data_IF_924630864547
#
_entry.id   IF_924630864547
#
_cell.length_a   1.000
_cell.length_b   1.000
_cell.length_c   1.000
_cell.angle_alpha   90.00
_cell.angle_beta   90.00
_cell.angle_gamma   90.00
#
_symmetry.space_group_name_H-M   'P 1'
#
loop_
_entity.id
_entity.type
_entity.pdbx_description
1 polymer ?
#
# COMPACT_ATOMS: atom_id res chain seq x y z
N UNK A 1 28.14 5.01 -19.82
CA UNK A 1 27.52 3.92 -19.77
C UNK A 1 26.45 3.88 -20.90
N UNK A 2 26.02 3.00 -21.56
CA UNK A 2 25.07 2.16 -22.66
C UNK A 2 24.03 1.78 -21.85
N UNK A 3 22.83 2.14 -22.76
CA UNK A 3 21.77 1.37 -22.25
C UNK A 3 20.42 1.62 -23.62
N UNK A 4 19.73 0.42 -23.79
CA UNK A 4 19.14 -0.46 -24.46
C UNK A 4 18.20 -0.34 -24.12
N UNK A 5 16.91 -0.98 -24.44
CA UNK A 5 15.46 -1.20 -24.37
C UNK A 5 14.20 -0.69 -25.22
N UNK A 6 13.42 -1.55 -24.97
CA UNK A 6 12.45 -1.46 -25.85
C UNK A 6 10.88 -2.19 -24.98
N UNK A 7 9.53 -1.21 -25.31
CA UNK A 7 8.49 -1.44 -24.48
C UNK A 7 7.65 -1.89 -25.36
N UNK A 8 6.70 -3.07 -25.30
CA UNK A 8 5.88 -3.10 -25.88
C UNK A 8 4.56 -3.62 -24.83
N UNK A 9 3.63 -2.39 -25.17
CA UNK A 9 2.60 -2.87 -24.42
C UNK A 9 0.84 -2.77 -25.37
N UNK A 10 -0.04 -3.73 -24.94
CA UNK A 10 -1.08 -3.99 -25.77
C UNK A 10 -2.21 -3.86 -24.79
N UNK A 11 -3.63 -3.14 -25.58
CA UNK A 11 -4.87 -2.76 -24.31
C UNK A 11 -5.92 -3.64 -25.59
N UNK A 12 -6.38 -4.36 -24.51
CA UNK A 12 -8.04 -5.23 -25.26
C UNK A 12 -8.85 -4.79 -23.92
N UNK A 13 -10.00 -4.77 -24.86
CA UNK A 13 -11.27 -4.21 -23.59
C UNK A 13 -12.72 -5.04 -24.55
N UNK A 14 -13.69 -5.37 -23.46
CA UNK A 14 -14.94 -6.02 -24.07
C UNK A 14 -16.02 -5.11 -23.29
N UNK A 15 -17.21 -4.96 -23.56
CA UNK A 15 -18.03 -4.30 -22.72
C UNK A 15 -19.48 -5.49 -23.05
N UNK A 16 -20.26 -5.40 -21.79
CA UNK A 16 -21.24 -6.28 -21.31
C UNK A 16 -22.39 -5.75 -21.07
N UNK A 17 -23.15 -4.77 -21.98
CA UNK A 17 -24.12 -4.41 -21.36
C UNK A 17 -25.37 -4.83 -20.27
N UNK A 18 -25.42 -6.04 -20.51
CA UNK A 18 -26.51 -7.26 -20.21
C UNK A 18 -25.54 -7.68 -18.51
N UNK A 19 -24.33 -7.09 -18.30
CA UNK A 19 -23.92 -7.85 -17.06
C UNK A 19 -24.49 -7.06 -15.93
N UNK A 20 -25.65 -7.48 -14.85
CA UNK A 20 -25.82 -6.78 -14.01
C UNK A 20 -25.50 -7.92 -12.93
N UNK A 21 -25.27 -7.29 -11.09
CA UNK A 21 -25.11 -7.90 -10.29
C UNK A 21 -25.46 -6.52 -8.97
N UNK A 22 -26.41 -7.52 -8.26
CA UNK A 22 -27.33 -6.93 -6.88
C UNK A 22 -25.97 -6.81 -6.02
N UNK A 23 -25.40 -7.99 -5.98
CA UNK A 23 -24.26 -8.19 -4.91
C UNK A 23 -23.27 -7.23 -4.70
N UNK A 24 -22.80 -7.14 -6.00
CA UNK A 24 -21.77 -5.78 -6.43
C UNK A 24 -22.43 -4.37 -7.02
N UNK A 25 -23.11 -3.75 -6.81
CA UNK A 25 -24.00 -2.92 -7.29
C UNK A 25 -23.22 -2.61 -8.71
N UNK A 26 -23.68 -3.37 -9.60
CA UNK A 26 -23.26 -3.79 -10.83
C UNK A 26 -24.10 -3.48 -12.06
N UNK A 27 -24.11 -2.07 -12.80
CA UNK A 27 -24.86 -2.05 -13.88
C UNK A 27 -24.06 -2.07 -15.41
N UNK A 28 -23.83 -3.25 -16.17
CA UNK A 28 -23.04 -3.10 -17.35
C UNK A 28 -21.86 -3.65 -16.36
N UNK A 29 -21.01 -4.12 -17.33
CA UNK A 29 -19.81 -4.50 -17.38
C UNK A 29 -18.47 -3.88 -18.42
N UNK A 30 -17.53 -3.02 -18.14
CA UNK A 30 -16.51 -3.11 -19.24
C UNK A 30 -14.84 -3.73 -18.63
N UNK A 31 -14.79 -4.87 -18.87
CA UNK A 31 -13.11 -5.64 -18.97
C UNK A 31 -12.04 -4.70 -19.58
N UNK A 32 -11.17 -4.68 -19.42
CA UNK A 32 -9.65 -4.07 -20.44
C UNK A 32 -8.64 -4.70 -19.28
N UNK A 33 -7.75 -5.30 -20.39
CA UNK A 33 -6.97 -6.13 -19.75
C UNK A 33 -5.43 -5.44 -20.99
N UNK A 34 -4.28 -5.45 -19.99
CA UNK A 34 -3.64 -4.35 -20.51
C UNK A 34 -1.91 -5.78 -20.38
N UNK A 35 -1.67 -6.57 -21.17
CA UNK A 35 -0.35 -6.90 -20.81
C UNK A 35 0.59 -6.29 -21.44
N UNK A 36 2.15 -6.29 -20.34
CA UNK A 36 2.89 -5.00 -20.92
C UNK A 36 4.04 -6.36 -20.96
N UNK A 37 5.40 -6.01 -21.57
CA UNK A 37 6.32 -6.41 -21.59
C UNK A 37 7.55 -5.34 -21.96
N UNK A 38 8.81 -5.25 -20.69
CA UNK A 38 9.54 -3.83 -21.10
C UNK A 38 10.81 -4.61 -20.86
N UNK A 39 11.48 -4.38 -22.50
CA UNK A 39 13.12 -5.29 -22.44
C UNK A 39 14.12 -3.70 -22.36
N UNK A 40 14.94 -4.41 -21.16
CA UNK A 40 16.31 -3.59 -20.53
C UNK A 40 17.27 -4.06 -20.76
N UNK A 41 18.66 -3.57 -21.76
CA UNK A 41 19.85 -4.43 -21.65
C UNK A 41 21.12 -3.45 -21.33
N UNK A 42 21.75 -3.38 -20.40
CA UNK A 42 22.87 -2.62 -19.69
C UNK A 42 23.93 -3.58 -20.12
N UNK A 43 24.87 -3.35 -20.67
CA UNK A 43 26.26 -4.26 -21.10
C UNK A 43 26.82 -4.27 -19.69
N UNK A 44 27.85 -4.89 -19.29
CA UNK A 44 28.57 -5.09 -18.36
C UNK A 44 30.02 -4.07 -18.51
N UNK A 45 30.04 -3.25 -17.44
CA UNK A 45 30.85 -2.25 -17.13
C UNK A 45 32.09 -2.31 -17.13
N UNK A 46 33.43 -1.64 -18.02
CA UNK A 46 34.45 -1.63 -17.68
C UNK A 46 35.14 -1.89 -15.98
N UNK A 47 34.20 -1.23 -15.03
CA UNK A 47 34.49 -1.33 -13.89
C UNK A 47 33.43 -1.48 -13.20
N UNK A 48 33.07 -2.95 -12.06
CA UNK A 48 31.91 -2.83 -11.42
C UNK A 48 31.23 -2.12 -10.44
N UNK A 49 29.86 -2.16 -9.63
CA UNK A 49 29.90 -0.95 -9.14
C UNK A 49 31.11 -1.17 -7.56
N UNK A 50 31.14 -2.18 -7.00
CA UNK A 50 32.24 -2.97 -6.19
C UNK A 50 33.67 -2.23 -6.38
N UNK A 51 34.12 -1.83 -7.35
CA UNK A 51 35.23 -0.80 -7.69
C UNK A 51 35.34 0.53 -7.68
N UNK A 52 33.83 1.30 -7.93
CA UNK A 52 33.62 2.61 -7.90
C UNK A 52 33.56 2.80 -6.41
N UNK A 53 33.66 4.18 -6.37
CA UNK A 53 33.50 5.34 -5.07
C UNK A 53 31.84 5.34 -5.26
N UNK A 54 31.16 5.21 -3.95
CA UNK A 54 30.00 5.10 -3.96
C UNK A 54 29.54 6.38 -3.28
N UNK A 55 28.77 6.85 -4.07
CA UNK A 55 28.07 8.28 -3.68
C UNK A 55 26.11 8.12 -3.61
N UNK A 56 26.34 7.18 -4.21
CA UNK A 56 24.91 7.07 -4.39
C UNK A 56 24.68 5.07 -4.08
N UNK A 57 23.60 4.70 -2.95
CA UNK A 57 23.78 3.41 -3.04
C UNK A 57 22.34 3.04 -3.41
N UNK A 58 22.27 1.72 -4.34
CA UNK A 58 21.13 1.03 -4.25
C UNK A 58 20.37 0.55 -2.91
N UNK A 59 19.26 1.39 -2.33
CA UNK A 59 18.38 0.74 -1.38
C UNK A 59 17.40 -0.17 -1.35
N UNK A 60 17.52 -1.36 -0.36
CA UNK A 60 16.86 -2.20 -0.52
C UNK A 60 15.78 -1.83 0.00
N UNK A 61 14.69 -2.05 -1.31
CA UNK A 61 13.19 -1.72 -1.36
C UNK A 61 12.20 -2.94 -1.30
N UNK A 62 10.82 -2.66 -0.60
CA UNK A 62 9.41 -3.72 -0.78
C UNK A 62 9.22 -3.61 -2.37
N UNK A 63 9.41 -2.46 -2.82
CA UNK A 63 9.02 -2.29 -4.25
C UNK A 63 9.76 -2.76 -5.48
N UNK A 64 9.36 -3.24 -6.62
CA UNK A 64 9.82 -3.71 -7.63
C UNK A 64 10.67 -1.65 -7.87
N UNK A 65 12.09 -2.09 -8.84
CA UNK A 65 12.73 -0.85 -8.70
C UNK A 65 12.56 -0.37 -10.80
N UNK A 66 12.79 0.33 -10.69
CA UNK A 66 12.40 1.17 -12.48
C UNK A 66 13.60 0.25 -12.64
N UNK A 67 13.48 -0.29 -14.03
CA UNK A 67 14.33 -0.84 -14.90
C UNK A 67 14.65 0.43 -16.02
N UNK A 68 14.06 1.38 -16.50
CA UNK A 68 13.83 2.30 -17.52
C UNK A 68 15.02 3.34 -16.95
N UNK A 69 15.92 3.89 -17.35
CA UNK A 69 16.66 4.91 -17.54
C UNK A 69 15.62 6.50 -17.98
N UNK A 70 15.50 7.65 -17.43
CA UNK A 70 16.27 7.92 -16.44
C UNK A 70 15.91 7.44 -15.04
N UNK A 71 14.94 6.65 -15.04
CA UNK A 71 13.82 6.39 -13.45
C UNK A 71 14.75 5.37 -12.76
N UNK A 72 16.01 5.17 -13.14
CA UNK A 72 16.79 4.08 -12.32
C UNK A 72 17.86 5.66 -11.83
N UNK A 73 18.05 5.77 -10.43
CA UNK A 73 18.62 6.69 -9.96
C UNK A 73 19.98 6.98 -9.45
N UNK A 74 19.97 5.42 -8.20
CA UNK A 74 21.81 5.03 -8.30
C UNK A 74 23.01 5.03 -9.17
N UNK A 75 23.27 5.78 -9.68
CA UNK A 75 23.94 5.49 -10.73
C UNK A 75 25.54 5.21 -10.49
N UNK A 76 25.98 5.04 -9.36
CA UNK A 76 27.42 4.37 -8.82
C UNK A 76 26.81 2.67 -8.82
N UNK A 77 25.69 2.56 -8.62
CA UNK A 77 25.06 1.07 -8.33
C UNK A 77 24.85 0.42 -9.57
N UNK A 78 25.19 1.29 -10.91
CA UNK A 78 24.93 0.39 -12.30
C UNK A 78 25.67 -0.43 -12.57
N UNK A 79 25.28 -1.57 -12.43
CA UNK A 79 25.68 -2.97 -13.49
C UNK A 79 25.46 -3.32 -14.49
N UNK A 80 25.43 -4.50 -15.15
CA UNK A 80 24.87 -5.46 -16.12
C UNK A 80 23.38 -5.74 -15.89
N UNK A 81 22.54 -5.58 -16.89
CA UNK A 81 21.27 -6.03 -16.70
C UNK A 81 20.68 -6.49 -18.08
N UNK A 82 19.96 -7.62 -18.07
CA UNK A 82 19.81 -8.14 -19.22
C UNK A 82 18.04 -8.97 -18.90
N UNK A 83 17.14 -8.22 -18.53
CA UNK A 83 15.66 -8.32 -18.25
C UNK A 83 14.34 -8.06 -18.82
N UNK A 84 13.54 -8.70 -18.93
CA UNK A 84 12.27 -8.31 -18.90
C UNK A 84 11.09 -8.40 -18.00
N UNK A 85 10.57 -6.85 -18.00
CA UNK A 85 9.47 -6.97 -16.83
C UNK A 85 8.65 -7.66 -17.72
N UNK A 86 7.34 -8.33 -17.19
CA UNK A 86 6.99 -8.96 -17.21
C UNK A 86 5.38 -8.01 -16.40
N UNK A 87 4.66 -7.60 -17.49
CA UNK A 87 3.16 -6.69 -16.69
C UNK A 87 1.83 -7.16 -17.24
N UNK A 88 0.83 -7.54 -16.69
CA UNK A 88 -0.48 -7.89 -16.70
C UNK A 88 -0.99 -7.11 -15.85
N UNK A 89 -1.91 -5.71 -16.77
CA UNK A 89 -3.12 -5.11 -15.50
C UNK A 89 -4.42 -5.32 -15.92
N UNK A 90 -5.46 -5.61 -14.97
CA UNK A 90 -7.06 -6.03 -15.40
C UNK A 90 -7.56 -5.14 -14.58
N UNK A 91 -8.58 -4.37 -15.42
CA UNK A 91 -9.70 -3.47 -14.73
C UNK A 91 -11.30 -3.50 -15.45
N UNK A 92 -11.81 -4.02 -14.30
CA UNK A 92 -13.07 -4.41 -14.64
C UNK A 92 -13.94 -3.31 -13.84
N UNK A 93 -14.91 -2.24 -14.51
CA UNK A 93 -15.57 -0.80 -14.36
C UNK A 93 -16.98 -1.93 -15.01
N UNK A 94 -17.79 -0.49 -14.03
CA UNK A 94 -19.36 -1.09 -13.73
C UNK A 94 -19.39 0.75 -13.90
N UNK A 95 -20.68 0.82 -14.60
CA UNK A 95 -21.81 2.54 -14.22
C UNK A 95 -22.56 2.20 -12.92
N UNK A 96 -22.43 3.18 -11.91
CA UNK A 96 -22.93 3.71 -10.96
C UNK A 96 -23.36 4.97 -10.83
N UNK A 97 -24.19 4.90 -9.60
CA UNK A 97 -25.23 6.66 -9.48
C UNK A 97 -23.45 7.61 -9.88
N UNK A 98 -23.06 7.53 -9.55
CA UNK A 98 -21.72 8.74 -10.22
C UNK A 98 -20.92 8.79 -11.19
N UNK A 99 -21.20 7.90 -11.66
CA UNK A 99 -20.34 7.53 -13.08
C UNK A 99 -20.13 6.08 -13.11
N UNK A 100 -19.35 5.76 -14.21
CA UNK A 100 -18.12 4.66 -14.18
C UNK A 100 -16.98 4.67 -13.24
N UNK A 101 -17.20 3.24 -12.74
CA UNK A 101 -16.28 3.26 -11.68
C UNK A 101 -15.92 1.92 -11.62
N UNK A 102 -14.37 1.80 -11.46
CA UNK A 102 -13.60 0.52 -11.26
C UNK A 102 -14.06 -0.12 -10.08
N UNK A 103 -15.26 -1.22 -10.53
CA UNK A 103 -14.96 -2.74 -9.28
C UNK A 103 -14.01 -3.32 -9.16
N UNK A 104 -12.71 -3.47 -9.77
CA UNK A 104 -11.64 -4.27 -9.75
C UNK A 104 -10.38 -3.75 -10.53
N UNK A 105 -9.59 -3.48 -9.94
CA UNK A 105 -8.07 -3.27 -10.48
C UNK A 105 -7.26 -3.84 -10.15
N UNK A 106 -6.44 -4.96 -10.67
CA UNK A 106 -5.55 -5.76 -10.19
C UNK A 106 -4.36 -5.81 -11.39
N UNK A 107 -3.07 -5.80 -10.84
CA UNK A 107 -2.10 -5.92 -11.20
C UNK A 107 -0.83 -6.66 -10.81
N UNK A 108 -0.58 -7.51 -11.64
CA UNK A 108 0.80 -8.53 -11.89
C UNK A 108 2.05 -8.50 -11.83
N UNK A 109 2.73 -8.58 -11.52
CA UNK A 109 4.25 -8.13 -12.56
C UNK A 109 5.79 -8.68 -11.93
N UNK A 110 6.70 -9.26 -12.71
CA UNK A 110 7.69 -9.66 -12.48
C UNK A 110 9.01 -9.37 -13.21
N UNK A 111 9.89 -9.65 -12.78
CA UNK A 111 11.14 -9.57 -14.18
C UNK A 111 11.83 -10.89 -14.42
N UNK A 112 12.13 -11.39 -15.65
CA UNK A 112 12.44 -11.99 -15.81
C UNK A 112 14.17 -11.82 -16.37
N UNK A 113 15.35 -11.70 -15.37
CA UNK A 113 16.49 -11.95 -16.00
C UNK A 113 16.92 -12.98 -16.81
N UNK A 114 17.16 -12.36 -17.93
CA UNK A 114 18.04 -13.08 -19.13
C UNK A 114 19.44 -14.23 -18.83
N UNK A 115 20.11 -12.87 -18.61
CA UNK A 115 21.30 -13.39 -17.92
C UNK A 115 21.34 -13.20 -16.79
N UNK A 116 20.77 -13.30 -15.56
CA UNK A 116 21.31 -13.15 -14.22
C UNK A 116 22.91 -13.12 -14.02
N UNK A 117 23.00 -11.92 -13.01
CA UNK A 117 24.43 -12.00 -12.30
C UNK A 117 24.54 -12.80 -11.12
N UNK A 118 25.80 -13.41 -10.78
CA UNK A 118 25.76 -14.53 -9.70
C UNK A 118 25.49 -14.30 -8.82
N UNK A 119 25.13 -12.78 -7.73
CA UNK A 119 24.32 -12.54 -7.07
C UNK A 119 22.93 -12.43 -7.11
N UNK A 120 22.21 -12.93 -7.91
CA UNK A 120 21.35 -12.88 -8.55
C UNK A 120 20.10 -14.07 -9.43
N UNK A 121 18.89 -13.95 -8.78
CA UNK A 121 18.06 -14.94 -9.18
C UNK A 121 17.73 -14.61 -10.79
N UNK A 122 16.98 -15.72 -11.27
CA UNK A 122 16.42 -15.53 -12.57
C UNK A 122 15.30 -15.22 -12.17
N UNK A 123 14.19 -14.56 -12.00
CA UNK A 123 12.97 -14.06 -11.47
C UNK A 123 13.06 -12.97 -10.61
N UNK A 124 12.54 -12.04 -10.76
CA UNK A 124 12.33 -11.42 -8.95
C UNK A 124 10.65 -11.85 -8.52
N UNK A 125 10.86 -11.86 -7.43
CA UNK A 125 9.68 -11.85 -6.74
C UNK A 125 8.40 -11.18 -7.54
N UNK A 126 7.47 -11.90 -7.36
CA UNK A 126 6.01 -11.35 -7.86
C UNK A 126 5.17 -10.44 -7.09
N UNK A 127 5.06 -9.52 -7.88
CA UNK A 127 4.50 -8.48 -6.90
C UNK A 127 3.06 -8.55 -7.24
N UNK A 128 1.37 -8.38 -6.94
CA UNK A 128 0.55 -8.46 -7.14
C UNK A 128 -0.38 -7.10 -6.50
N UNK A 129 -1.11 -6.24 -6.66
CA UNK A 129 -1.12 -5.03 -6.70
C UNK A 129 -3.24 -5.08 -6.98
N UNK A 130 -4.04 -4.86 -6.15
CA UNK A 130 -5.17 -4.81 -5.97
C UNK A 130 -6.12 -3.93 -5.66
N UNK A 131 -6.93 -3.22 -6.33
CA UNK A 131 -8.33 -2.36 -5.65
C UNK A 131 -9.27 -3.11 -5.59
N UNK A 132 -10.18 -3.37 -4.88
CA UNK A 132 -11.74 -4.19 -5.03
C UNK A 132 -12.48 -3.32 -4.61
N UNK A 133 -13.66 -2.33 -4.97
CA UNK A 133 -14.68 -1.75 -4.65
C UNK A 133 -16.38 -2.71 -5.30
N UNK A 134 -16.28 -3.52 -4.50
CA UNK A 134 -17.29 -4.62 -4.63
C UNK A 134 -18.75 -3.73 -4.53
N UNK A 135 -19.05 -2.54 -3.42
CA UNK A 135 -19.85 -1.55 -3.18
C UNK A 135 -19.16 -0.11 -3.24
N UNK A 136 -19.89 0.91 -3.07
CA UNK A 136 -19.53 2.27 -3.09
C UNK A 136 -18.88 2.57 -1.86
N UNK A 137 -19.23 1.81 -0.80
CA UNK A 137 -19.47 1.99 0.67
C UNK A 137 -18.21 0.44 0.90
N UNK A 138 -17.80 -0.35 -0.12
CA UNK A 138 -16.84 -1.26 0.66
C UNK A 138 -15.21 -1.17 -0.17
N UNK A 139 -14.50 -1.08 0.25
CA UNK A 139 -13.07 -1.11 -0.54
C UNK A 139 -12.03 -2.29 0.22
N UNK A 140 -11.51 -2.87 -0.88
CA UNK A 140 -10.20 -3.59 -0.05
C UNK A 140 -9.24 -3.56 -1.18
N UNK A 141 -8.20 -3.16 -0.34
CA UNK A 141 -6.95 -3.15 -1.05
C UNK A 141 -5.83 -4.57 -0.75
N UNK A 142 -5.04 -4.76 -1.65
CA UNK A 142 -4.49 -5.83 -1.82
C UNK A 142 -3.03 -5.68 -2.07
N UNK A 143 -1.64 -5.52 -1.63
CA UNK A 143 -0.66 -5.54 -1.86
C UNK A 143 0.20 -7.02 -1.72
N UNK A 144 1.01 -7.42 -2.43
CA UNK A 144 1.54 -8.91 -2.01
C UNK A 144 2.96 -9.01 -2.72
N UNK A 145 3.77 -9.63 -2.39
CA UNK A 145 5.17 -9.92 -2.51
C UNK A 145 5.50 -11.42 -2.24
N UNK A 146 5.24 -11.96 -3.57
CA UNK A 146 5.92 -13.75 -3.60
C UNK A 146 6.91 -13.82 -4.22
N UNK A 147 8.23 -14.69 -3.14
CA UNK A 147 9.29 -15.40 -4.17
C UNK A 147 9.00 -16.28 -4.79
N UNK A 148 9.04 -16.69 -6.08
CA UNK A 148 9.10 -17.39 -6.66
C UNK A 148 10.11 -18.67 -6.29
N UNK A 149 11.12 -18.26 -6.30
CA UNK A 149 12.55 -18.94 -6.22
C UNK A 149 12.33 -20.05 -4.94
N UNK A 150 12.14 -18.72 -3.80
CA UNK A 150 12.02 -19.28 -2.04
C UNK A 150 10.42 -20.21 -2.18
N UNK A 151 10.02 -19.89 -3.00
CA UNK A 151 8.12 -20.24 -2.42
C UNK A 151 7.33 -20.09 -1.47
N UNK A 152 7.50 -18.81 -0.96
CA UNK A 152 7.25 -17.84 0.23
C UNK A 152 6.61 -16.32 0.01
N UNK A 153 6.00 -16.00 0.48
CA UNK A 153 5.42 -14.68 0.69
C UNK A 153 6.92 -14.02 1.54
N UNK A 154 6.76 -12.59 1.05
CA UNK A 154 7.76 -11.70 1.36
C UNK A 154 7.40 -10.70 2.34
N UNK A 155 5.73 -10.25 1.75
CA UNK A 155 5.01 -9.40 2.16
C UNK A 155 3.34 -9.48 1.85
N UNK A 156 2.75 -8.89 2.77
CA UNK A 156 1.21 -9.33 2.24
C UNK A 156 0.68 -8.12 3.41
N UNK A 157 0.38 -7.08 2.36
CA UNK A 157 -0.58 -5.96 3.26
C UNK A 157 -1.73 -6.07 2.57
N UNK A 158 -2.67 -5.99 3.18
CA UNK A 158 -4.24 -5.72 2.84
C UNK A 158 -5.12 -5.25 4.03
N UNK A 159 -6.24 -4.62 3.34
CA UNK A 159 -6.73 -3.38 4.07
C UNK A 159 -8.47 -3.62 3.57
N UNK A 160 -9.07 -3.76 4.54
CA UNK A 160 -10.52 -3.70 3.94
C UNK A 160 -11.27 -2.41 4.91
N UNK A 161 -11.52 -1.66 3.83
CA UNK A 161 -12.40 -0.57 4.79
C UNK A 161 -14.45 -0.38 4.15
N UNK A 162 -14.70 -0.38 5.28
CA UNK A 162 -16.18 -0.15 5.01
C UNK A 162 -16.74 1.07 6.03
N UNK A 163 -17.62 1.99 4.43
CA UNK A 163 -18.13 2.79 5.11
C UNK A 163 -19.30 3.75 4.43
N UNK A 164 -20.39 2.93 4.69
CA UNK A 164 -21.80 2.76 4.13
C UNK A 164 -22.39 3.94 4.55
N UNK A 165 -22.27 4.97 5.49
CA UNK A 165 -22.97 6.05 5.79
C UNK A 165 -22.18 7.13 6.24
N UNK A 166 -21.86 8.35 6.76
CA UNK A 166 -21.64 9.11 8.17
C UNK A 166 -21.13 9.14 9.11
N UNK A 167 -22.28 7.64 9.40
CA UNK A 167 -22.43 7.57 11.47
C UNK A 167 -21.64 6.53 11.47
N UNK A 168 -21.43 5.95 10.35
CA UNK A 168 -20.20 4.89 11.13
C UNK A 168 -19.31 4.22 9.63
N UNK A 169 -17.95 4.30 10.39
CA UNK A 169 -16.78 3.31 9.62
C UNK A 169 -16.07 2.34 10.10
N UNK A 170 -15.90 1.33 9.73
CA UNK A 170 -14.58 0.71 10.00
C UNK A 170 -13.40 -0.02 9.01
N UNK A 171 -12.40 0.10 9.54
CA UNK A 171 -11.07 -0.23 8.83
C UNK A 171 -10.40 -1.57 9.37
N UNK A 172 -9.83 -2.45 8.74
CA UNK A 172 -9.17 -3.33 9.35
C UNK A 172 -8.38 -3.46 8.02
N UNK A 173 -6.84 -3.63 8.66
CA UNK A 173 -5.83 -3.83 7.92
C UNK A 173 -4.90 -4.95 8.43
N UNK A 174 -4.00 -5.72 7.25
CA UNK A 174 -3.36 -6.60 8.17
C UNK A 174 -1.91 -6.55 7.13
N UNK A 175 -0.36 -6.63 7.71
CA UNK A 175 0.89 -6.04 7.43
C UNK A 175 1.51 -7.67 7.93
N UNK A 176 1.92 -8.10 6.75
CA UNK A 176 3.00 -9.11 7.27
C UNK A 176 4.20 -8.93 5.93
N UNK A 177 5.31 -9.02 6.75
CA UNK A 177 6.59 -8.86 6.02
C UNK A 177 7.30 -9.78 6.77
N UNK A 178 7.97 -10.35 6.00
CA UNK A 178 9.54 -11.37 6.49
C UNK A 178 10.36 -11.00 6.98
N UNK A 179 11.42 -11.25 7.65
CA UNK A 179 12.10 -10.93 8.10
C UNK A 179 13.08 -10.58 6.93
N UNK A 180 14.28 -9.42 7.26
CA UNK A 180 14.71 -9.15 5.85
C UNK A 180 15.74 -8.28 6.97
N UNK A 181 17.11 -8.88 6.75
CA UNK A 181 18.62 -8.12 7.04
C UNK A 181 18.82 -6.83 6.44
N UNK A 182 18.74 -7.04 5.23
CA UNK A 182 18.91 -6.06 4.56
C UNK A 182 17.53 -4.30 4.68
N UNK A 183 16.58 -4.46 5.46
CA UNK A 183 15.95 -4.19 5.88
C UNK A 183 16.18 -3.66 7.56
N UNK A 184 17.00 -4.06 8.02
CA UNK A 184 17.81 -3.80 9.91
C UNK A 184 17.18 -4.74 10.63
N UNK A 185 17.74 -5.02 11.86
CA UNK A 185 17.24 -6.14 12.88
C UNK A 185 16.22 -6.02 12.44
N UNK A 186 15.17 -7.43 13.13
CA UNK A 186 13.80 -7.00 13.45
C UNK A 186 13.20 -6.24 12.13
N UNK A 187 13.21 -6.26 11.24
CA UNK A 187 12.62 -6.00 10.26
C UNK A 187 10.76 -6.34 9.88
N UNK A 188 11.00 -7.82 10.33
CA UNK A 188 9.61 -8.69 10.06
C UNK A 188 8.40 -8.64 11.22
N UNK A 189 7.40 -8.46 10.59
CA UNK A 189 5.94 -7.93 11.37
C UNK A 189 4.82 -8.67 10.40
N UNK A 190 3.93 -9.25 11.90
CA UNK A 190 2.61 -9.16 11.15
C UNK A 190 1.48 -8.80 12.31
N UNK A 191 1.17 -7.18 11.79
CA UNK A 191 0.44 -6.28 12.51
C UNK A 191 -0.94 -6.76 11.53
N UNK A 192 -2.21 -6.81 12.87
CA UNK A 192 -3.40 -6.32 12.22
C UNK A 192 -3.72 -4.62 12.82
N UNK A 193 -4.16 -3.76 12.02
CA UNK A 193 -4.42 -2.81 12.23
C UNK A 193 -6.34 -2.63 12.42
N UNK A 194 -6.72 -2.11 13.40
CA UNK A 194 -8.51 -2.22 13.48
C UNK A 194 -8.67 -0.79 13.46
N UNK A 195 -9.20 0.07 12.77
CA UNK A 195 -9.61 1.48 13.24
C UNK A 195 -11.37 1.29 13.15
N UNK A 196 -11.92 1.98 14.31
CA UNK A 196 -13.81 1.66 14.18
C UNK A 196 -13.97 3.46 14.64
N UNK A 197 -14.70 3.82 13.69
CA UNK A 197 -15.45 5.55 14.20
C UNK A 197 -16.72 5.41 14.16
N UNK A 198 -17.40 5.76 15.11
CA UNK A 198 -18.82 6.20 15.40
C UNK A 198 -18.86 7.53 15.91
N UNK A 199 -20.30 8.52 14.96
CA UNK A 199 -20.90 9.51 15.51
C UNK A 199 -22.48 8.94 15.83
N UNK A 200 -22.10 9.22 17.32
CA UNK A 200 -23.24 8.45 18.14
C UNK A 200 -24.22 9.81 18.41
N UNK A 201 -23.97 11.36 17.94
CA UNK A 201 -24.40 12.55 17.59
C UNK A 201 -24.40 13.34 16.67
N UNK A 202 -25.06 14.54 16.70
CA UNK A 202 -24.60 15.71 15.50
C UNK A 202 -23.14 16.12 15.80
N UNK A 203 -23.01 16.66 17.11
CA UNK A 203 -21.77 16.92 17.85
C UNK A 203 -20.87 15.86 17.88
N UNK A 204 -20.72 14.76 18.75
CA UNK A 204 -20.03 13.94 19.28
C UNK A 204 -20.03 12.97 18.27
N UNK A 205 -18.66 11.87 18.33
CA UNK A 205 -17.69 10.85 17.77
C UNK A 205 -16.98 10.14 18.41
N UNK A 206 -16.98 9.36 18.59
CA UNK A 206 -16.08 8.24 19.11
C UNK A 206 -15.11 7.71 17.97
N UNK A 207 -13.61 7.40 18.15
CA UNK A 207 -12.55 6.37 17.35
C UNK A 207 -11.78 5.09 17.68
N UNK A 208 -12.11 4.26 17.98
CA UNK A 208 -10.75 3.09 18.23
C UNK A 208 -10.03 3.10 17.75
N UNK A 209 -8.58 2.74 17.62
CA UNK A 209 -7.92 2.21 16.52
C UNK A 209 -6.89 0.81 17.93
N UNK A 210 -6.66 0.02 17.51
CA UNK A 210 -5.36 -1.28 17.63
C UNK A 210 -4.41 -1.28 16.89
N UNK A 211 -3.32 -1.45 17.20
CA UNK A 211 -2.43 -2.12 16.18
C UNK A 211 -1.61 -3.14 17.27
N UNK A 212 -2.29 -4.53 16.59
CA UNK A 212 -2.15 -5.98 17.43
C UNK A 212 -0.82 -6.62 16.21
N UNK A 213 0.31 -7.11 17.45
CA UNK A 213 1.42 -8.18 16.29
C UNK A 213 0.99 -9.47 17.03
N UNK A 214 0.74 -10.04 15.49
CA UNK A 214 -0.09 -11.12 15.72
C UNK A 214 1.20 -12.21 16.34
N UNK A 215 2.54 -12.41 15.91
CA UNK A 215 3.75 -12.92 16.06
C UNK A 215 3.77 -13.10 17.64
N UNK A 216 3.75 -12.52 18.48
CA UNK A 216 3.62 -12.37 20.04
C UNK A 216 2.23 -12.18 20.58
N UNK A 217 1.49 -11.65 19.77
CA UNK A 217 -0.12 -11.47 20.36
C UNK A 217 0.13 -10.48 21.55
N UNK A 218 0.76 -9.28 21.14
CA UNK A 218 1.03 -7.65 22.01
C UNK A 218 0.24 -6.94 21.40
N UNK A 219 -0.76 -6.74 21.93
CA UNK A 219 -1.66 -5.14 21.56
C UNK A 219 -0.84 -3.72 21.51
N UNK A 220 0.40 -3.74 20.39
CA UNK A 220 1.36 -2.44 20.83
C UNK A 220 0.77 -1.19 20.41
N UNK A 221 -0.32 -1.18 20.13
CA UNK A 221 -1.03 0.05 20.78
C UNK A 221 -2.57 0.28 20.28
N UNK A 222 -2.62 1.28 21.09
CA UNK A 222 -4.31 1.26 21.45
C UNK A 222 -4.39 3.03 21.80
N UNK A 223 -5.44 3.31 20.79
CA UNK A 223 -6.15 4.87 20.64
C UNK A 223 -7.89 5.28 20.98
N UNK A 224 -8.26 5.87 22.04
CA UNK A 224 -9.30 5.87 22.39
C UNK A 224 -9.87 7.69 22.11
N UNK A 225 -10.42 8.05 20.88
CA UNK A 225 -10.70 9.13 21.02
C UNK A 225 -11.93 9.96 20.86
N UNK A 226 -12.35 10.74 21.76
CA UNK A 226 -13.54 11.24 21.96
C UNK A 226 -13.44 12.83 20.72
N UNK A 227 -14.45 12.81 20.15
CA UNK A 227 -14.32 14.52 19.25
C UNK A 227 -15.22 14.85 20.00
N UNK A 228 -15.26 16.03 19.72
CA UNK A 228 -16.50 17.66 20.20
C UNK A 228 -16.58 18.14 18.62
N UNK A 229 -17.71 18.39 18.32
CA UNK A 229 -18.21 19.82 17.09
C UNK A 229 -18.58 20.68 17.50
N UNK A 230 -18.29 22.19 18.14
CA UNK A 230 -18.71 23.00 18.24
C UNK A 230 -18.70 23.94 17.39
N UNK A 231 -19.88 25.16 17.45
CA UNK A 231 -20.00 25.72 16.62
C UNK A 231 -19.17 26.28 16.05
N UNK A 232 -18.01 26.42 15.90
CA UNK A 232 -16.63 27.75 15.42
C UNK A 232 -15.35 26.94 15.38
N UNK A 233 -15.34 25.53 16.51
CA UNK A 233 -13.95 24.88 16.57
C UNK A 233 -14.64 23.52 16.98
N UNK A 234 -13.60 22.38 16.50
CA UNK A 234 -13.38 21.03 17.42
C UNK A 234 -12.63 20.64 18.39
N UNK A 235 -13.09 20.02 19.12
CA UNK A 235 -11.85 19.48 20.41
C UNK A 235 -11.48 17.94 19.86
N UNK A 236 -10.74 17.09 20.45
CA UNK A 236 -10.60 16.02 20.62
C UNK A 236 -9.85 15.44 22.03
N UNK A 237 -10.21 14.67 22.62
CA UNK A 237 -9.33 13.97 23.58
C UNK A 237 -8.95 12.57 23.50
N UNK A 238 -8.07 12.55 23.16
CA UNK A 238 -7.51 10.87 22.89
C UNK A 238 -6.58 10.20 24.08
N UNK A 239 -6.58 9.06 24.52
CA UNK A 239 -5.67 8.25 25.52
C UNK A 239 -5.26 7.06 24.61
N UNK A 240 -4.15 7.42 25.13
CA UNK A 240 -3.33 6.10 24.15
C UNK A 240 -2.60 5.13 25.43
N UNK A 241 -2.48 4.02 24.82
CA UNK A 241 -1.31 2.90 25.60
C UNK A 241 -0.71 2.71 24.17
N UNK A 242 0.52 1.91 24.80
CA UNK A 242 1.54 1.83 24.17
C UNK A 242 2.41 0.53 24.66
N UNK A 243 2.37 -0.82 24.66
CA UNK A 243 3.24 -1.54 25.21
C UNK A 243 4.45 -1.69 24.21
N UNK A 244 5.57 -1.49 25.30
CA UNK A 244 6.62 -1.74 24.50
C UNK A 244 7.07 -3.52 24.93
N UNK A 245 7.59 -3.70 23.96
CA UNK A 245 8.71 -5.27 24.06
C UNK A 245 9.62 -5.58 24.65
N UNK A 246 10.22 -4.03 24.93
CA UNK A 246 11.13 -4.04 26.14
C UNK A 246 11.41 -2.87 26.96
N UNK A 247 10.26 -2.95 27.84
CA UNK A 247 9.96 -1.75 28.54
C UNK A 247 8.48 -1.35 29.58
N UNK A 248 8.28 -0.53 30.38
CA UNK A 248 6.82 -0.78 30.79
C UNK A 248 5.95 -0.16 29.86
N UNK A 249 4.76 -0.51 29.98
CA UNK A 249 3.60 0.20 29.34
C UNK A 249 3.62 1.49 29.66
N UNK A 250 3.46 2.45 28.27
CA UNK A 250 3.27 3.70 28.02
C UNK A 250 1.61 4.37 28.15
N UNK A 251 1.35 5.49 28.98
CA UNK A 251 0.22 5.51 28.93
C UNK A 251 0.49 7.32 28.49
N UNK A 252 -0.46 7.56 27.43
CA UNK A 252 -0.93 9.36 27.24
C UNK A 252 -1.92 9.75 26.79
N UNK A 253 -2.34 11.15 27.44
CA UNK A 253 -3.37 11.69 27.46
C UNK A 253 -3.03 12.66 26.31
N UNK A 254 -3.74 12.97 24.82
CA UNK A 254 -3.90 14.46 24.04
C UNK A 254 -5.12 15.26 24.25
N UNK A 255 -4.90 16.23 23.95
CA UNK A 255 -6.04 17.27 23.69
C UNK A 255 -5.84 18.17 22.76
N UNK A 256 -6.65 18.03 21.53
CA UNK A 256 -6.42 18.95 20.24
C UNK A 256 -7.68 19.58 19.86
N UNK A 257 -7.27 20.75 19.46
CA UNK A 257 -8.44 21.62 19.30
C UNK A 257 -8.06 22.37 17.45
N UNK A 258 -9.45 22.77 17.23
CA UNK A 258 -8.68 23.34 15.50
C UNK A 258 -10.48 23.84 15.52
N UNK A 259 -10.11 25.28 14.80
CA UNK A 259 -10.85 26.45 14.63
C UNK A 259 -11.36 26.19 13.29
N UNK A 260 -12.94 26.22 13.42
CA UNK A 260 -13.45 25.81 11.94
C UNK A 260 -12.58 26.62 10.63
N UNK A 261 -12.80 27.93 10.70
CA UNK A 261 -12.39 28.94 9.92
C UNK A 261 -11.24 29.23 9.21
N UNK A 262 -9.81 28.36 10.39
CA UNK A 262 -8.65 27.50 9.50
C UNK A 262 -8.12 26.46 10.54
N UNK A 263 -9.21 25.80 9.65
CA UNK A 263 -8.80 23.87 10.03
C UNK A 263 -7.24 23.75 10.21
N UNK A 264 -6.69 23.34 11.29
CA UNK A 264 -5.18 22.59 11.33
C UNK A 264 -5.19 21.30 10.35
N UNK A 265 -6.62 20.20 10.26
CA UNK A 265 -6.75 19.39 9.43
C UNK A 265 -8.10 19.08 8.96
N UNK A 266 -7.84 18.89 7.36
CA UNK A 266 -9.26 18.78 6.49
C UNK A 266 -9.99 17.61 6.98
N UNK A 267 -11.44 17.69 6.83
CA UNK A 267 -12.17 16.74 7.36
C UNK A 267 -12.13 15.83 6.56
N UNK A 268 -11.46 14.27 7.74
CA UNK A 268 -11.40 13.17 7.27
C UNK A 268 -9.95 12.66 7.02
N UNK A 269 -9.35 13.95 7.34
CA UNK A 269 -7.89 13.52 6.61
C UNK A 269 -7.14 12.80 8.31
N UNK A 270 -7.86 12.44 9.31
CA UNK A 270 -7.50 11.55 10.34
C UNK A 270 -7.88 10.41 10.08
N UNK A 271 -8.73 9.86 9.30
CA UNK A 271 -9.38 8.57 9.36
C UNK A 271 -8.40 7.06 9.27
N UNK A 272 -7.07 8.04 8.55
CA UNK A 272 -6.41 6.86 8.51
C UNK A 272 -4.93 7.40 9.06
N UNK A 273 -4.46 8.69 9.83
CA UNK A 273 -3.39 8.91 10.29
C UNK A 273 -3.27 9.68 11.78
N UNK A 274 -3.67 8.75 12.60
CA UNK A 274 -3.77 9.06 14.11
C UNK A 274 -2.90 10.10 14.92
N UNK A 275 -1.52 10.08 14.52
CA UNK A 275 -0.47 10.43 14.96
C UNK A 275 -0.76 11.95 14.65
N UNK A 276 -1.40 12.71 13.60
CA UNK A 276 -1.85 14.41 13.09
C UNK A 276 -1.98 14.79 14.47
N UNK A 277 -3.04 13.29 15.24
CA UNK A 277 -3.77 14.61 16.60
C UNK A 277 -3.18 14.79 17.74
N UNK A 278 -1.93 13.96 17.86
CA UNK A 278 -1.12 14.25 19.18
C UNK A 278 0.40 15.27 18.42
N UNK A 279 0.03 15.81 17.55
CA UNK A 279 1.17 16.69 16.78
C UNK A 279 2.36 16.25 16.38
N UNK A 280 2.69 15.74 15.73
CA UNK A 280 3.90 14.95 14.99
C UNK A 280 4.96 15.70 14.49
#
# INVERSE_FOLDING_TARGET
>A
MFNTGAEVSFKASRIWQGAHSKLFDMDGMRHVVEPSVNYVFVPTPNKPPTELPQFDSQLSTLRLIPVDFPDYNSIDSIDSQNVLRLGLRNTLQTKRKNGVENLFKWAVYADWRLKPRPDQETFTDVYSDLDFKPRSWITLNSETRYSINDRQWREANHTLTLSPNSTWSWSVGHRYLRSDPALGPDSGNNTILSSFYYRFSENWAGRLQHRFEARDGTLEEQYYTLYRDFRSWTAALTFRVRESRIGPTDYGVAVTFSLKAIPRFKLGDDQNKPNLLLGG
#
